data_IF_225285747963
#
_entry.id   IF_225285747963
#
_cell.length_a   1.000
_cell.length_b   1.000
_cell.length_c   1.000
_cell.angle_alpha   90.00
_cell.angle_beta   90.00
_cell.angle_gamma   90.00
#
_symmetry.space_group_name_H-M   'P 1'
#
loop_
_entity.id
_entity.type
_entity.pdbx_description
1 polymer ?
#
# COMPACT_ATOMS: atom_id res chain seq x y z
N UNK A 1 -10.86 -0.25 -36.78
CA UNK A 1 -9.58 -0.24 -36.41
C UNK A 1 -9.11 0.24 -35.00
N UNK A 2 -9.40 1.19 -34.44
CA UNK A 2 -9.56 2.25 -33.65
C UNK A 2 -9.39 1.27 -32.10
N UNK A 3 -10.34 0.73 -31.83
CA UNK A 3 -10.32 -0.17 -30.70
C UNK A 3 -8.72 -1.08 -30.34
N UNK A 4 -8.21 -1.73 -31.67
CA UNK A 4 -7.08 -2.42 -31.07
C UNK A 4 -6.27 -1.82 -30.72
N UNK A 5 -5.84 -0.12 -31.03
CA UNK A 5 -4.63 0.38 -30.99
C UNK A 5 -4.76 1.15 -29.21
N UNK A 6 -6.40 1.47 -29.32
CA UNK A 6 -6.16 1.74 -27.65
C UNK A 6 -6.41 0.38 -26.69
N UNK A 7 -6.61 -0.58 -26.98
CA UNK A 7 -6.18 -1.77 -26.22
C UNK A 7 -5.08 -1.65 -25.62
N UNK A 8 -4.23 -1.95 -26.92
CA UNK A 8 -3.04 -2.18 -26.61
C UNK A 8 -2.11 -1.11 -26.03
N UNK A 9 -2.17 0.12 -26.22
CA UNK A 9 -1.88 1.09 -25.33
C UNK A 9 -2.10 1.10 -23.73
N UNK A 10 -3.73 1.04 -23.74
CA UNK A 10 -3.90 0.43 -22.10
C UNK A 10 -2.88 -0.57 -21.66
N UNK A 11 -3.34 -1.76 -22.19
CA UNK A 11 -2.61 -2.82 -21.79
C UNK A 11 -0.80 -2.96 -21.46
N UNK A 12 -0.24 -2.29 -22.78
CA UNK A 12 0.94 -1.60 -22.81
C UNK A 12 1.27 -0.70 -21.26
N UNK A 13 0.63 0.54 -21.13
CA UNK A 13 0.75 1.57 -19.69
C UNK A 13 0.78 0.33 -18.43
N UNK A 14 -0.67 -0.22 -18.44
CA UNK A 14 -0.69 -1.25 -16.42
C UNK A 14 0.33 -2.12 -16.48
N UNK A 15 0.85 -3.02 -17.54
CA UNK A 15 2.10 -3.42 -17.72
C UNK A 15 3.34 -2.60 -17.02
N UNK A 16 3.40 -1.82 -17.87
CA UNK A 16 4.43 -1.07 -17.24
C UNK A 16 4.39 -0.45 -15.60
N UNK A 17 3.34 0.01 -15.28
CA UNK A 17 3.17 0.70 -14.03
C UNK A 17 3.35 -0.40 -13.36
N UNK A 18 2.66 -2.03 -13.26
CA UNK A 18 2.92 -2.94 -12.63
C UNK A 18 4.29 -3.56 -12.04
N UNK A 19 4.91 -3.36 -13.45
CA UNK A 19 6.83 -3.76 -13.10
C UNK A 19 7.28 -2.68 -12.16
N UNK A 20 7.10 -1.52 -12.30
CA UNK A 20 7.43 -0.44 -12.02
C UNK A 20 7.74 -0.35 -10.09
N UNK A 21 6.27 -0.62 -9.99
CA UNK A 21 5.70 -0.93 -8.56
C UNK A 21 6.37 -2.36 -7.73
N UNK A 22 6.46 -3.67 -8.40
CA UNK A 22 7.16 -4.51 -8.42
C UNK A 22 8.91 -4.26 -7.88
N UNK A 23 9.77 -3.77 -8.89
CA UNK A 23 10.74 -2.82 -8.58
C UNK A 23 10.86 -2.42 -7.84
N UNK A 24 9.84 -1.44 -7.16
CA UNK A 24 10.16 -0.21 -5.88
C UNK A 24 9.99 -0.80 -4.96
N UNK A 25 8.80 -2.43 -4.64
CA UNK A 25 8.71 -3.03 -3.38
C UNK A 25 10.04 -3.79 -3.47
N UNK A 26 10.68 -4.14 -4.71
CA UNK A 26 12.08 -5.55 -4.77
C UNK A 26 13.27 -4.09 -3.44
N UNK A 27 13.54 -2.73 -4.31
CA UNK A 27 13.99 -2.07 -3.76
C UNK A 27 14.30 -1.58 -2.38
N UNK A 28 12.80 -1.59 -1.75
CA UNK A 28 12.66 -1.45 -0.58
C UNK A 28 12.35 -2.49 0.23
N UNK A 29 13.04 -3.92 0.19
CA UNK A 29 13.18 -5.36 0.78
C UNK A 29 14.01 -5.16 1.41
N UNK A 30 13.72 -5.77 2.51
CA UNK A 30 15.27 -5.41 3.85
C UNK A 30 14.99 -4.54 4.65
N UNK A 31 14.47 -3.68 4.22
CA UNK A 31 14.39 -1.67 4.92
C UNK A 31 13.54 -1.70 5.55
N UNK A 32 13.33 -0.78 6.57
CA UNK A 32 12.13 -0.61 7.31
C UNK A 32 11.32 0.43 6.70
N UNK A 33 10.37 0.62 6.01
CA UNK A 33 9.45 1.60 5.17
C UNK A 33 9.12 2.40 6.21
N UNK A 34 8.67 2.28 7.46
CA UNK A 34 7.77 3.39 8.53
C UNK A 34 9.50 3.85 8.86
N UNK A 35 10.55 3.72 9.32
CA UNK A 35 11.65 4.62 9.39
C UNK A 35 12.11 5.62 8.41
N UNK A 36 12.05 5.03 6.93
CA UNK A 36 12.30 5.42 5.80
C UNK A 36 10.97 6.65 5.76
N UNK A 37 9.92 6.46 5.63
CA UNK A 37 8.74 7.48 5.40
C UNK A 37 9.09 8.31 6.88
N UNK A 38 9.11 8.20 8.31
CA UNK A 38 8.43 9.00 9.63
C UNK A 38 10.10 9.71 9.75
N UNK A 39 10.55 9.38 9.29
CA UNK A 39 12.33 10.59 9.01
C UNK A 39 13.03 10.38 10.95
N UNK A 40 12.70 9.03 11.63
CA UNK A 40 12.69 8.81 13.11
C UNK A 40 14.08 8.94 13.11
N UNK A 41 15.40 9.61 12.33
CA UNK A 41 16.88 9.45 12.37
C UNK A 41 17.58 8.05 12.96
N UNK A 42 16.52 7.17 12.23
CA UNK A 42 17.47 5.58 12.88
C UNK A 42 17.67 5.56 11.03
N UNK A 43 18.79 4.67 10.99
CA UNK A 43 19.42 3.75 9.69
C UNK A 43 17.77 2.94 9.34
N UNK A 44 17.68 2.96 8.20
CA UNK A 44 16.77 2.43 7.21
C UNK A 44 16.70 0.92 6.95
N UNK A 45 18.44 0.51 7.30
CA UNK A 45 18.73 -0.69 6.85
C UNK A 45 18.44 -2.11 8.11
N UNK A 46 16.82 -2.38 8.51
CA UNK A 46 16.49 -3.51 9.37
C UNK A 46 15.05 -3.76 9.07
N UNK A 47 14.53 -4.64 8.72
CA UNK A 47 13.55 -5.18 9.03
C UNK A 47 12.56 -4.55 9.65
N UNK A 48 11.33 -4.75 9.43
CA UNK A 48 10.07 -3.72 10.46
C UNK A 48 10.02 -4.68 11.37
N UNK A 49 9.76 -6.14 11.75
CA UNK A 49 10.08 -7.10 12.86
C UNK A 49 11.04 -6.98 13.84
N UNK A 50 12.28 -6.39 13.06
CA UNK A 50 13.32 -6.23 14.37
C UNK A 50 13.58 -4.60 14.29
N UNK A 51 12.39 -3.51 14.27
CA UNK A 51 12.65 -2.21 14.10
C UNK A 51 12.17 -2.08 15.22
N UNK A 52 12.74 -1.17 16.07
CA UNK A 52 12.47 -0.65 18.00
C UNK A 52 12.07 0.43 17.77
N UNK A 53 11.21 1.47 16.42
CA UNK A 53 10.98 2.71 16.50
C UNK A 53 9.57 2.26 17.60
N UNK A 54 9.09 3.61 18.24
CA UNK A 54 7.32 3.21 18.49
C UNK A 54 6.31 3.02 17.69
N UNK A 55 6.86 3.57 16.78
CA UNK A 55 5.73 3.72 15.28
C UNK A 55 5.20 2.54 15.22
N UNK A 56 6.37 1.63 14.63
CA UNK A 56 6.04 0.42 14.83
C UNK A 56 4.81 -0.14 15.16
N UNK A 57 4.64 0.01 16.84
CA UNK A 57 3.39 -0.52 17.66
C UNK A 57 2.22 0.35 17.55
N UNK A 58 1.90 1.53 16.94
CA UNK A 58 1.57 2.39 16.36
C UNK A 58 0.53 1.76 15.18
N UNK A 59 1.54 1.30 14.32
CA UNK A 59 1.24 0.50 13.03
C UNK A 59 0.57 -0.84 13.40
N UNK A 60 1.02 -1.96 14.76
CA UNK A 60 0.12 -2.65 14.79
C UNK A 60 -0.99 -3.27 15.42
N UNK A 61 -1.09 -2.05 16.06
CA UNK A 61 -2.22 -1.16 16.99
C UNK A 61 -3.24 -0.76 16.03
N UNK A 62 -3.01 -0.08 15.49
CA UNK A 62 -3.96 0.42 13.87
C UNK A 62 -4.67 -0.62 13.12
N UNK A 63 -3.33 -1.44 12.64
CA UNK A 63 -3.90 -3.11 12.07
C UNK A 63 -4.56 -4.07 12.22
N UNK A 64 -4.20 -4.09 14.00
CA UNK A 64 -5.39 -4.99 14.77
C UNK A 64 -6.48 -4.65 14.76
N UNK A 65 -6.88 -3.17 14.87
CA UNK A 65 -8.04 -2.48 15.53
C UNK A 65 -8.70 -2.49 13.99
N UNK A 66 -8.18 -2.25 12.72
CA UNK A 66 -8.94 -2.31 11.69
C UNK A 66 -9.65 -4.03 11.40
N UNK A 67 -8.77 -4.93 11.63
CA UNK A 67 -9.09 -6.15 11.56
C UNK A 67 -9.78 -6.67 12.38
N UNK A 68 -10.20 -6.14 13.38
CA UNK A 68 -11.36 -6.23 14.40
C UNK A 68 -12.79 -5.90 13.98
N UNK A 69 -12.42 -4.79 14.20
CA UNK A 69 -13.44 -4.05 13.67
C UNK A 69 -14.09 -4.60 12.31
N UNK A 70 -13.30 -4.68 11.45
CA UNK A 70 -13.68 -5.28 10.19
C UNK A 70 -14.59 -6.36 10.05
N UNK A 71 -14.35 -7.46 11.01
CA UNK A 71 -15.11 -8.22 11.30
C UNK A 71 -16.26 -8.49 11.72
N UNK A 72 -17.11 -7.05 12.35
CA UNK A 72 -18.37 -6.63 12.70
C UNK A 72 -19.11 -6.07 11.39
N UNK A 73 -18.18 -5.10 10.41
CA UNK A 73 -19.08 -4.39 9.82
C UNK A 73 -18.60 -4.99 8.26
N UNK A 74 -18.05 -5.95 7.97
CA UNK A 74 -17.76 -7.03 6.80
C UNK A 74 -17.62 -7.92 6.79
N UNK A 75 -17.22 -8.61 5.87
CA UNK A 75 -16.97 -10.50 5.96
C UNK A 75 -15.18 -10.57 6.28
N UNK A 76 -14.45 -8.85 6.39
CA UNK A 76 -13.25 -8.97 6.82
C UNK A 76 -12.60 -7.49 6.41
N UNK A 77 -11.04 -7.58 6.85
CA UNK A 77 -10.89 -6.15 6.56
C UNK A 77 -10.49 -5.85 4.98
N UNK A 78 -9.67 -6.88 4.08
CA UNK A 78 -9.78 -6.83 2.87
C UNK A 78 -10.97 -7.37 1.89
N UNK A 79 -11.38 -6.85 1.07
CA UNK A 79 -12.28 -7.37 -0.10
C UNK A 79 -11.74 -8.60 -0.14
N UNK A 80 -12.59 -9.99 -0.89
CA UNK A 80 -12.02 -10.97 -1.32
C UNK A 80 -12.05 -10.89 -2.88
N UNK A 81 -10.73 -11.76 -3.08
CA UNK A 81 -10.23 -11.82 -4.42
C UNK A 81 -9.26 -10.18 -4.57
N UNK A 82 -9.33 -8.83 -4.03
CA UNK A 82 -9.05 -7.70 -3.92
C UNK A 82 -7.17 -7.71 -3.50
N UNK A 83 -7.14 -8.45 -2.59
CA UNK A 83 -5.69 -8.38 -1.81
C UNK A 83 -5.55 -9.65 -1.12
N UNK A 84 -4.36 -9.63 -0.50
CA UNK A 84 -4.14 -10.55 -0.17
C UNK A 84 -3.58 -10.16 1.49
N UNK A 85 -4.71 -11.51 2.32
CA UNK A 85 -4.70 -11.15 3.63
C UNK A 85 -3.85 -10.96 4.37
N UNK A 86 -2.78 -10.82 4.09
CA UNK A 86 -1.56 -11.63 4.97
C UNK A 86 -0.31 -10.11 5.01
N UNK A 87 -0.44 -9.67 3.67
CA UNK A 87 0.47 -8.40 3.15
C UNK A 87 -0.73 -7.31 2.56
N UNK A 88 -1.33 -7.90 2.36
CA UNK A 88 -2.10 -6.10 1.73
C UNK A 88 -2.14 -5.97 -0.07
N UNK A 89 -0.84 -7.12 -0.41
CA UNK A 89 -0.85 -6.70 -1.87
C UNK A 89 -1.75 -7.15 -2.70
N UNK A 90 -1.42 -6.53 -4.16
CA UNK A 90 -2.46 -7.56 -5.00
C UNK A 90 -2.64 -8.76 -5.41
N UNK A 91 -3.64 -9.33 -5.31
CA UNK A 91 -3.57 -10.70 -5.07
C UNK A 91 -2.38 -11.78 -6.95
N UNK A 92 -2.63 -10.98 -7.86
CA UNK A 92 -1.60 -11.60 -8.66
C UNK A 92 0.31 -10.92 -8.64
N UNK A 93 0.13 -10.48 -8.02
CA UNK A 93 1.51 -9.77 -7.65
C UNK A 93 1.99 -10.59 -6.33
N UNK A 94 0.85 -10.84 -5.19
CA UNK A 94 1.36 -11.91 -3.92
C UNK A 94 0.55 -13.08 -4.98
N UNK A 95 1.23 -13.53 -5.59
CA UNK A 95 1.42 -15.12 -6.00
C UNK A 95 1.42 -16.02 -4.65
N UNK A 96 0.90 -16.91 -4.04
CA UNK A 96 1.79 -18.28 -3.01
C UNK A 96 2.46 -18.52 -3.93
N UNK A 97 3.85 -17.51 -3.72
CA UNK A 97 4.90 -17.85 -4.64
C UNK A 97 5.98 -19.24 -4.08
N UNK A 98 5.39 -20.37 -3.74
CA UNK A 98 5.69 -21.36 -3.31
C UNK A 98 5.05 -21.48 -1.98
N UNK A 99 5.92 -22.86 -1.37
CA UNK A 99 6.54 -22.98 0.55
C UNK A 99 7.08 -21.72 0.69
N UNK A 100 6.56 -20.57 1.22
CA UNK A 100 7.30 -19.91 1.32
C UNK A 100 7.00 -18.65 1.91
N UNK A 101 5.61 -17.89 1.67
CA UNK A 101 4.73 -17.13 2.57
C UNK A 101 5.32 -15.53 1.34
N UNK A 102 4.44 -14.53 2.01
CA UNK A 102 4.32 -13.32 1.41
C UNK A 102 5.82 -12.42 1.63
N UNK A 103 6.56 -12.64 0.30
CA UNK A 103 7.39 -11.50 0.12
C UNK A 103 8.38 -10.32 0.76
N UNK A 104 6.85 -9.51 0.79
CA UNK A 104 6.29 -8.32 1.29
C UNK A 104 5.48 -8.09 2.24
N UNK A 105 5.74 -8.77 3.20
CA UNK A 105 5.00 -8.36 3.89
C UNK A 105 5.15 -7.42 5.06
N UNK A 106 6.48 -6.90 4.86
CA UNK A 106 6.38 -5.53 5.84
C UNK A 106 6.90 -4.74 5.04
N UNK A 107 6.12 -4.32 3.78
CA UNK A 107 5.97 -2.97 2.97
C UNK A 107 5.04 -2.92 2.57
N UNK A 108 3.61 -3.64 2.12
CA UNK A 108 2.73 -2.90 1.32
C UNK A 108 1.95 -2.11 2.69
N UNK A 109 1.21 -2.78 3.93
CA UNK A 109 0.29 -1.94 4.52
C UNK A 109 1.00 -1.33 5.39
N UNK A 110 2.46 -1.37 5.93
CA UNK A 110 3.09 -0.51 6.75
C UNK A 110 3.05 1.14 6.03
N UNK A 111 3.36 1.01 4.62
CA UNK A 111 3.67 2.33 3.43
C UNK A 111 2.43 2.40 3.54
N UNK A 112 1.69 2.04 3.16
CA UNK A 112 -0.11 2.75 3.13
C UNK A 112 -0.45 3.61 4.88
N UNK A 113 -0.42 2.59 5.60
CA UNK A 113 -0.48 3.04 6.88
C UNK A 113 0.45 4.65 7.33
N UNK A 114 1.85 4.54 6.90
CA UNK A 114 2.61 5.75 6.72
C UNK A 114 2.69 6.89 5.98
N UNK A 115 1.91 6.98 5.08
CA UNK A 115 1.01 8.53 4.31
C UNK A 115 0.12 8.78 5.69
N UNK A 116 -0.10 8.54 6.44
CA UNK A 116 -1.17 9.23 7.21
C UNK A 116 -0.07 9.91 7.86
N UNK A 117 1.22 10.03 8.07
CA UNK A 117 2.22 10.68 9.20
C UNK A 117 3.08 11.89 8.38
N UNK A 118 3.23 11.34 6.85
CA UNK A 118 4.05 11.73 6.24
C UNK A 118 3.82 13.19 5.51
N UNK A 119 3.99 14.17 6.13
CA UNK A 119 3.77 15.64 5.75
C UNK A 119 3.96 15.85 4.61
N UNK A 120 2.92 16.46 3.83
CA UNK A 120 2.69 16.97 2.35
C UNK A 120 2.57 15.47 1.68
N UNK A 121 2.63 14.36 2.11
CA UNK A 121 2.18 13.07 1.24
C UNK A 121 1.23 12.85 1.13
N UNK A 122 0.26 12.81 2.70
CA UNK A 122 -0.75 12.33 2.94
C UNK A 122 -1.92 13.22 1.82
N UNK A 123 -1.58 14.88 2.09
CA UNK A 123 -3.12 15.49 1.01
C UNK A 123 -2.55 14.72 -0.58
N UNK A 124 -1.23 15.41 -1.28
CA UNK A 124 -1.21 14.35 -2.34
C UNK A 124 -1.82 13.00 -2.64
N UNK A 125 -1.11 12.16 -2.03
CA UNK A 125 -1.71 10.62 -2.27
C UNK A 125 -3.43 10.52 -2.34
N UNK A 126 -3.27 11.13 -1.17
CA UNK A 126 -5.05 10.71 -0.88
C UNK A 126 -6.36 11.31 -1.85
N UNK A 127 -5.94 12.44 -2.59
CA UNK A 127 -6.46 13.48 -3.28
C UNK A 127 -6.69 12.62 -4.53
N UNK A 128 -5.48 12.32 -5.04
CA UNK A 128 -5.38 10.93 -6.04
C UNK A 128 -6.30 10.16 -5.81
N UNK A 129 -5.89 9.19 -5.03
CA UNK A 129 -6.19 7.94 -4.53
C UNK A 129 -7.77 7.96 -4.29
N UNK A 130 -8.86 7.32 -5.01
CA UNK A 130 -10.50 8.23 -4.99
C UNK A 130 -10.63 8.98 -4.46
N UNK A 131 -10.25 10.52 -5.33
CA UNK A 131 -10.94 11.67 -5.21
C UNK A 131 -10.80 12.53 -3.88
N UNK A 132 -9.81 12.60 -2.87
CA UNK A 132 -10.24 12.69 -1.85
C UNK A 132 -10.63 11.97 -0.58
N UNK A 133 -11.50 10.61 -0.92
CA UNK A 133 -12.18 9.77 -0.22
C UNK A 133 -11.45 9.44 0.97
N UNK A 134 -10.33 9.00 0.47
CA UNK A 134 -9.24 8.65 1.84
C UNK A 134 -8.64 9.83 2.65
N UNK A 135 -8.93 10.66 2.73
CA UNK A 135 -8.39 11.77 3.22
C UNK A 135 -9.66 12.46 3.75
N UNK A 136 -11.11 12.15 3.44
CA UNK A 136 -11.97 12.67 4.18
C UNK A 136 -12.25 11.26 5.38
N UNK A 137 -11.80 10.22 5.62
CA UNK A 137 -11.78 9.04 6.03
C UNK A 137 -10.67 9.04 7.08
N UNK A 138 -9.62 9.83 6.47
CA UNK A 138 -8.66 10.02 7.52
C UNK A 138 -8.71 10.90 8.62
N UNK A 139 -10.02 12.36 7.98
CA UNK A 139 -10.13 13.74 8.79
C UNK A 139 -10.96 12.82 9.85
N UNK A 140 -11.81 11.84 10.00
CA UNK A 140 -12.32 11.10 10.86
C UNK A 140 -12.07 10.30 11.92
N UNK A 141 -10.95 9.59 11.43
CA UNK A 141 -10.15 8.56 12.42
C UNK A 141 -9.14 8.10 11.92
N UNK A 142 -8.34 7.73 12.11
CA UNK A 142 -6.99 6.65 12.04
C UNK A 142 -7.68 5.13 11.75
N UNK A 143 -8.81 4.63 12.49
CA UNK A 143 -9.46 3.65 11.75
C UNK A 143 -10.23 3.86 10.83
N UNK A 144 -11.15 4.61 10.43
CA UNK A 144 -11.93 4.85 9.52
C UNK A 144 -10.89 4.79 8.18
N UNK A 145 -9.55 5.31 8.64
CA UNK A 145 -8.50 5.46 7.21
C UNK A 145 -7.89 3.99 6.67
N UNK A 146 -7.54 3.04 7.88
CA UNK A 146 -7.47 1.63 7.87
C UNK A 146 -8.67 0.68 7.26
N UNK A 147 -9.98 1.35 7.48
CA UNK A 147 -10.95 0.42 6.86
C UNK A 147 -10.95 0.75 5.53
N UNK A 148 -11.04 2.06 5.17
CA UNK A 148 -10.88 2.81 3.38
C UNK A 148 -10.02 1.93 3.07
N UNK A 149 -8.73 1.42 3.36
CA UNK A 149 -7.30 1.25 2.82
C UNK A 149 -7.74 -0.34 2.32
N UNK A 150 -9.07 -1.08 3.09
CA UNK A 150 -9.17 -2.64 2.35
C UNK A 150 -10.17 -2.88 1.98
N UNK A 151 -10.58 -0.93 1.01
CA UNK A 151 -12.04 -1.21 0.22
C UNK A 151 -11.43 -1.30 -1.09
N UNK A 152 -12.40 -2.11 -1.89
CA UNK A 152 -12.07 -2.35 -3.53
C UNK A 152 -11.51 -1.04 -4.20
N UNK A 153 -10.43 -1.60 -5.21
CA UNK A 153 -9.73 -0.74 -5.98
C UNK A 153 -9.52 -1.02 -7.72
N UNK A 154 -9.41 -0.49 -8.80
CA UNK A 154 -9.00 -1.14 -10.08
C UNK A 154 -7.81 -0.73 -10.08
N UNK A 155 -6.66 -1.62 -10.53
CA UNK A 155 -5.09 -1.51 -9.87
C UNK A 155 -4.58 -2.04 -11.08
N UNK A 156 -4.15 -1.23 -11.86
CA UNK A 156 -3.20 -1.81 -13.32
C UNK A 156 -4.22 -2.66 -13.97
N UNK A 157 -5.96 -2.51 -14.05
CA UNK A 157 -6.30 -2.98 -14.85
C UNK A 157 -7.12 -4.01 -14.13
N UNK A 158 -6.79 -4.42 -13.22
CA UNK A 158 -6.97 -5.84 -11.98
C UNK A 158 -7.91 -5.26 -10.84
N UNK A 159 -8.37 -5.98 -10.19
CA UNK A 159 -9.17 -5.61 -9.09
C UNK A 159 -8.41 -6.17 -8.15
N UNK A 160 -7.96 -4.62 -7.18
CA UNK A 160 -6.95 -4.41 -6.55
C UNK A 160 -7.72 -3.75 -4.95
N UNK A 161 -7.15 -3.44 -4.07
CA UNK A 161 -7.71 -2.49 -2.71
C UNK A 161 -7.07 -1.19 -3.12
N UNK A 162 -7.74 -0.02 -2.07
CA UNK A 162 -7.09 1.06 -1.99
C UNK A 162 -6.07 0.77 -1.30
N UNK A 163 -5.75 0.23 -0.65
CA UNK A 163 -3.93 0.06 -0.29
C UNK A 163 -3.21 -0.50 -1.15
N UNK A 164 -3.49 -0.91 -1.99
CA UNK A 164 -2.33 -1.21 -3.04
C UNK A 164 -2.32 -0.18 -3.84
N UNK A 165 -3.65 0.47 -4.30
CA UNK A 165 -3.64 2.18 -5.16
C UNK A 165 -2.45 3.46 -4.10
N UNK A 166 -2.80 3.18 -2.84
CA UNK A 166 -1.90 4.52 -2.25
C UNK A 166 -0.41 3.77 -1.86
N UNK A 167 0.30 2.87 -2.04
CA UNK A 167 1.25 2.05 -2.20
C UNK A 167 1.89 2.44 -3.60
N UNK A 168 1.35 2.29 -4.67
CA UNK A 168 1.81 2.67 -5.89
C UNK A 168 2.00 4.08 -6.06
N UNK A 169 1.25 5.02 -5.99
CA UNK A 169 1.33 6.26 -5.74
C UNK A 169 2.56 6.74 -4.74
N UNK A 170 3.08 5.93 -3.51
CA UNK A 170 4.17 6.34 -2.58
C UNK A 170 5.33 5.90 -3.47
N UNK A 171 5.19 4.46 -4.32
CA UNK A 171 6.30 3.81 -4.82
C UNK A 171 7.05 5.50 -5.37
N UNK A 172 5.86 5.96 -6.41
CA UNK A 172 6.79 7.07 -7.47
C UNK A 172 7.17 8.06 -7.01
N UNK A 173 6.85 8.50 -5.36
CA UNK A 173 7.13 9.42 -5.03
C UNK A 173 8.25 9.41 -4.11
N UNK A 174 8.93 7.99 -3.57
CA UNK A 174 9.80 7.88 -3.23
C UNK A 174 10.63 7.26 -4.12
N UNK A 175 10.91 7.01 -5.51
CA UNK A 175 11.69 7.31 -6.48
C UNK A 175 12.12 8.27 -7.38
N UNK A 176 11.19 9.29 -7.29
CA UNK A 176 10.85 10.66 -7.32
C UNK A 176 12.29 11.57 -6.50
N UNK A 177 11.94 11.07 -5.25
CA UNK A 177 13.23 11.50 -4.11
C UNK A 177 14.36 10.99 -4.08
N UNK A 178 14.37 10.02 -4.99
CA UNK A 178 16.15 9.47 -5.38
C UNK A 178 16.68 9.72 -6.45
N UNK A 179 16.10 10.02 -7.55
CA UNK A 179 16.72 10.37 -8.38
C UNK A 179 17.14 12.04 -8.17
N UNK A 180 16.65 13.02 -7.36
CA UNK A 180 16.35 14.45 -7.33
C UNK A 180 17.66 14.33 -6.30
#
# INVERSE_FOLDING_TARGET
>A
MAGNTRHRQYTRHTATSRNRFIHGLELLRGSCVLCRLLGNGRDTEHTLDSCRSASKWDFFRAKKAAQEKAKTVRKGWLNEFGACFRCGNIQSICGNQGVGGCRYKDLVIPLAWGVLYKAGWKEKVLEEVDMGRGLAAAARSELDYMLWLGEAAEVYGEQGSKMAAVVDKVMGLILEEADG
#
